data_IF_378494547872
#
_entry.id   IF_378494547872
#
_cell.length_a   1.000
_cell.length_b   1.000
_cell.length_c   1.000
_cell.angle_alpha   90.00
_cell.angle_beta   90.00
_cell.angle_gamma   90.00
#
_symmetry.space_group_name_H-M   'P 1'
#
loop_
_entity.id
_entity.type
_entity.pdbx_description
1 polymer ?
#
# COMPACT_ATOMS: atom_id res chain seq x y z
N UNK A 1 -20.94 13.44 20.64
CA UNK A 1 -20.46 12.38 19.54
C UNK A 1 -18.93 12.78 19.62
N UNK A 2 -17.99 11.47 19.40
CA UNK A 2 -16.60 11.42 19.19
C UNK A 2 -16.02 11.44 17.78
N UNK A 3 -15.78 12.91 17.59
CA UNK A 3 -15.56 12.75 16.24
C UNK A 3 -15.22 11.62 15.10
N UNK A 4 -15.46 11.81 14.32
CA UNK A 4 -15.10 10.52 12.96
C UNK A 4 -13.63 10.37 13.16
N UNK A 5 -12.99 9.17 13.35
CA UNK A 5 -11.19 8.82 13.08
C UNK A 5 -11.57 8.66 11.80
N UNK A 6 -10.40 9.45 11.07
CA UNK A 6 -9.77 9.46 9.84
C UNK A 6 -8.98 8.19 9.67
N UNK A 7 -9.01 7.29 8.99
CA UNK A 7 -7.40 6.37 8.78
C UNK A 7 -7.10 6.18 7.32
N UNK A 8 -5.61 6.41 6.86
CA UNK A 8 -5.55 6.48 5.36
C UNK A 8 -4.77 5.42 5.29
N UNK A 9 -5.54 4.35 4.41
CA UNK A 9 -5.15 3.12 4.13
C UNK A 9 -4.37 2.74 2.89
N UNK A 10 -4.05 4.02 2.28
CA UNK A 10 -3.07 3.92 1.09
C UNK A 10 -2.56 5.18 1.02
N UNK A 11 -1.18 5.43 1.55
CA UNK A 11 0.06 6.32 1.31
C UNK A 11 1.22 6.10 1.03
N UNK A 12 2.02 6.92 0.33
CA UNK A 12 3.43 6.63 -0.06
C UNK A 12 4.45 7.93 0.90
N UNK A 13 4.15 7.69 2.06
CA UNK A 13 5.14 8.77 3.22
C UNK A 13 6.19 8.07 3.63
N UNK A 14 6.71 6.69 3.08
CA UNK A 14 8.01 6.29 3.77
C UNK A 14 9.02 7.44 3.05
N UNK A 15 10.06 7.71 3.68
CA UNK A 15 11.04 8.21 3.20
C UNK A 15 12.00 7.61 1.64
N UNK A 16 12.01 8.12 0.69
CA UNK A 16 13.24 7.76 -0.01
C UNK A 16 12.77 6.50 -0.62
N UNK A 17 12.03 5.50 -0.39
CA UNK A 17 11.36 4.36 -0.85
C UNK A 17 10.87 4.19 -2.48
N UNK A 18 10.16 4.90 -2.50
CA UNK A 18 9.62 4.79 -3.87
C UNK A 18 9.22 6.53 -4.54
N UNK A 19 8.16 6.72 -5.07
CA UNK A 19 8.21 8.07 -6.32
C UNK A 19 7.34 9.18 -5.10
N UNK A 20 6.68 9.14 -3.93
CA UNK A 20 6.11 9.11 -2.68
C UNK A 20 7.38 10.21 -1.97
N UNK A 21 7.33 10.53 -0.37
CA UNK A 21 8.35 11.29 0.02
C UNK A 21 9.38 11.17 -0.27
N UNK A 22 10.21 12.33 -0.58
CA UNK A 22 12.24 12.14 -1.17
C UNK A 22 12.67 11.93 0.11
N UNK A 23 12.31 12.50 1.13
CA UNK A 23 13.35 12.24 2.32
C UNK A 23 12.65 12.19 3.30
N UNK A 24 13.32 12.29 4.81
CA UNK A 24 12.58 12.35 6.50
C UNK A 24 12.00 13.84 6.61
N UNK A 25 12.33 15.04 5.94
CA UNK A 25 11.67 16.15 6.12
C UNK A 25 10.30 15.81 5.61
N UNK A 26 10.31 15.34 3.96
CA UNK A 26 9.04 15.77 2.82
C UNK A 26 7.97 14.53 3.86
N UNK A 27 8.46 13.44 4.38
CA UNK A 27 7.73 12.38 5.67
C UNK A 27 6.91 13.44 6.56
N UNK A 28 7.79 13.57 7.24
CA UNK A 28 7.22 14.99 8.70
C UNK A 28 6.42 15.92 7.69
N UNK A 29 6.89 16.98 6.86
CA UNK A 29 5.56 17.67 6.17
C UNK A 29 4.14 17.02 5.75
N UNK A 30 4.49 16.04 5.64
CA UNK A 30 3.06 15.22 4.86
C UNK A 30 2.35 14.42 6.13
N UNK A 31 2.86 13.81 7.10
CA UNK A 31 2.36 13.37 8.04
C UNK A 31 1.45 14.71 9.06
N UNK A 32 2.08 15.87 9.34
CA UNK A 32 1.70 16.96 9.74
C UNK A 32 0.49 17.29 9.16
N UNK A 33 0.62 17.25 7.95
CA UNK A 33 -0.87 17.17 6.63
C UNK A 33 -2.01 16.67 7.01
N UNK A 34 -1.61 15.18 6.96
CA UNK A 34 -2.54 14.24 7.66
C UNK A 34 -3.13 14.41 9.36
N UNK A 35 -2.14 14.74 9.92
CA UNK A 35 -2.84 15.02 11.52
C UNK A 35 -3.54 16.18 11.22
N UNK A 36 -2.99 16.90 10.87
CA UNK A 36 -3.99 18.21 10.94
C UNK A 36 -5.64 18.39 10.51
N UNK A 37 -5.75 17.25 8.80
CA UNK A 37 -6.72 17.09 8.36
C UNK A 37 -7.51 16.25 9.20
N UNK A 38 -7.03 15.78 10.31
CA UNK A 38 -8.03 14.60 11.35
C UNK A 38 -7.13 13.46 11.02
N UNK A 39 -6.79 12.92 10.06
CA UNK A 39 -6.12 11.42 10.14
C UNK A 39 -5.48 11.27 11.72
N UNK A 40 -5.70 10.00 11.69
CA UNK A 40 -5.40 9.31 13.28
C UNK A 40 -4.43 8.20 13.24
N UNK A 41 -4.47 7.45 12.05
CA UNK A 41 -3.20 6.18 11.75
C UNK A 41 -3.17 6.28 10.04
N UNK A 42 -2.53 5.72 9.51
CA UNK A 42 -1.65 5.67 8.06
C UNK A 42 -1.17 4.48 8.08
N UNK A 43 -1.34 3.59 7.28
CA UNK A 43 -1.01 2.58 6.37
C UNK A 43 0.18 3.07 5.23
N UNK A 44 1.31 2.79 5.40
CA UNK A 44 2.45 2.94 4.58
C UNK A 44 2.52 1.81 3.69
N UNK A 45 2.43 2.16 2.55
CA UNK A 45 1.79 1.23 1.20
C UNK A 45 3.04 1.73 0.20
N UNK A 46 4.25 1.99 0.35
CA UNK A 46 5.04 2.02 -0.53
C UNK A 46 5.35 0.49 -1.88
N UNK A 47 5.31 0.95 -3.29
CA UNK A 47 5.06 0.44 -4.57
C UNK A 47 6.17 -1.14 -4.23
N UNK A 48 5.59 -1.61 -4.46
CA UNK A 48 6.32 -3.45 -4.66
C UNK A 48 5.97 -3.58 -6.33
N UNK A 49 7.20 -3.56 -7.37
CA UNK A 49 7.32 -4.22 -8.29
C UNK A 49 7.98 -5.48 -8.15
N UNK A 50 7.70 -6.66 -8.33
CA UNK A 50 8.49 -8.09 -8.28
C UNK A 50 9.44 -8.08 -9.30
N UNK A 51 9.68 -7.42 -10.39
CA UNK A 51 10.04 -7.71 -11.65
C UNK A 51 11.49 -6.71 -11.39
N UNK A 52 11.43 -5.80 -10.16
CA UNK A 52 12.63 -4.62 -10.26
C UNK A 52 13.23 -5.14 -8.69
N UNK A 53 12.71 -5.46 -7.67
CA UNK A 53 13.19 -5.45 -6.30
C UNK A 53 12.74 -7.37 -6.13
N UNK A 54 13.55 -7.93 -5.34
CA UNK A 54 13.44 -8.74 -4.68
C UNK A 54 12.89 -8.98 -3.13
N UNK A 55 11.73 -9.86 -3.30
CA UNK A 55 10.57 -9.62 -2.06
C UNK A 55 11.47 -8.98 -0.43
N UNK A 56 12.30 -9.93 -0.48
CA UNK A 56 13.21 -9.94 1.10
C UNK A 56 14.11 -8.62 1.24
N UNK A 57 14.55 -8.20 0.02
CA UNK A 57 14.79 -6.50 -0.11
C UNK A 57 14.02 -5.42 0.23
N UNK A 58 13.00 -5.85 -0.46
CA UNK A 58 11.89 -5.07 -0.57
C UNK A 58 11.56 -4.46 1.15
N UNK A 59 11.34 -5.52 1.75
CA UNK A 59 10.65 -5.84 3.09
C UNK A 59 11.96 -5.17 3.98
N UNK A 60 13.14 -5.29 3.61
CA UNK A 60 14.35 -5.12 4.37
C UNK A 60 14.62 -3.37 4.20
N UNK A 61 14.29 -2.89 2.92
CA UNK A 61 14.24 -1.39 2.75
C UNK A 61 13.27 -0.46 3.46
N UNK A 62 11.69 -1.38 3.31
CA UNK A 62 10.45 -0.84 3.86
C UNK A 62 10.92 -0.40 5.32
N UNK A 63 11.67 -1.75 6.16
CA UNK A 63 11.50 -1.81 7.81
C UNK A 63 12.83 -0.58 8.01
N UNK A 64 13.57 -0.53 7.04
CA UNK A 64 14.35 0.90 7.45
C UNK A 64 13.92 2.45 7.24
N UNK A 65 12.72 2.24 6.34
CA UNK A 65 12.61 3.58 6.10
C UNK A 65 11.20 3.50 7.36
N UNK A 66 10.69 2.67 7.46
CA UNK A 66 9.39 2.86 8.34
C UNK A 66 10.60 3.11 9.97
N UNK A 67 11.74 2.62 9.97
CA UNK A 67 12.32 3.17 11.45
C UNK A 67 12.41 4.30 11.42
N UNK A 68 12.95 5.07 10.25
CA UNK A 68 13.25 6.63 9.58
C UNK A 68 11.94 7.46 10.14
N UNK A 69 11.10 6.73 9.48
CA UNK A 69 9.39 7.68 9.34
C UNK A 69 8.96 7.36 11.15
N UNK A 70 8.80 6.41 11.77
CA UNK A 70 8.53 6.20 13.10
C UNK A 70 9.63 7.15 13.93
N UNK A 71 10.42 6.88 14.02
CA UNK A 71 11.75 8.05 15.10
C UNK A 71 11.58 9.53 14.31
N UNK A 72 11.27 9.64 13.23
CA UNK A 72 10.89 11.39 12.89
C UNK A 72 9.53 12.28 13.45
N UNK A 73 8.40 11.33 13.25
CA UNK A 73 7.41 11.32 13.73
C UNK A 73 7.28 12.10 15.68
N UNK A 74 8.18 10.50 16.07
CA UNK A 74 8.00 10.84 17.89
C UNK A 74 9.18 12.13 17.94
N UNK A 75 10.23 12.86 17.18
CA UNK A 75 11.26 13.60 17.47
C UNK A 75 10.37 15.00 16.90
N UNK A 76 9.43 14.74 15.94
CA UNK A 76 8.58 15.87 15.75
C UNK A 76 6.76 16.17 15.95
N UNK A 77 6.64 15.17 17.55
CA UNK A 77 5.57 14.99 18.58
C UNK A 77 4.23 15.05 17.40
N UNK A 78 4.43 14.33 16.44
CA UNK A 78 3.58 13.64 15.59
C UNK A 78 2.76 12.72 16.23
N UNK A 79 1.23 12.70 16.10
CA UNK A 79 0.55 11.69 17.14
C UNK A 79 -0.59 10.53 16.12
N UNK A 80 -0.03 10.16 14.68
CA UNK A 80 -0.55 9.36 13.93
C UNK A 80 0.11 7.87 14.07
N UNK A 81 -1.00 7.25 14.35
CA UNK A 81 -0.56 5.81 14.38
C UNK A 81 0.25 5.42 12.77
N UNK A 82 1.02 4.95 13.05
CA UNK A 82 1.50 4.31 11.68
C UNK A 82 1.76 2.84 11.60
N UNK A 83 1.61 1.76 10.78
CA UNK A 83 1.55 0.55 10.02
C UNK A 83 2.40 0.48 8.93
N UNK A 84 2.39 -0.98 8.44
CA UNK A 84 3.05 -0.64 6.65
C UNK A 84 2.31 -2.04 6.03
N UNK A 85 2.08 -1.99 4.88
CA UNK A 85 1.96 -2.92 3.98
C UNK A 85 2.35 -2.69 2.80
N UNK A 86 2.22 -2.80 1.54
CA UNK A 86 3.02 -2.41 -0.11
C UNK A 86 1.47 -2.14 -0.53
N UNK A 87 1.97 -1.73 -1.64
CA UNK A 87 0.98 -1.51 -2.98
C UNK A 87 1.75 -2.28 -4.05
N UNK A 88 1.42 -3.58 -4.00
CA UNK A 88 1.75 -4.05 -5.15
C UNK A 88 1.12 -4.27 -6.64
N UNK A 89 2.35 -4.37 -6.91
CA UNK A 89 1.79 -4.11 -8.71
C UNK A 89 1.69 -5.22 -9.45
N UNK A 90 0.44 -5.13 -9.91
CA UNK A 90 -0.22 -7.04 -10.49
C UNK A 90 0.69 -7.39 -11.13
N UNK A 91 1.34 -8.89 -10.55
CA UNK A 91 2.15 -9.58 -11.52
C UNK A 91 1.14 -11.32 -11.20
N UNK A 92 1.19 -11.91 -12.37
CA UNK A 92 0.79 -13.77 -12.43
C UNK A 92 1.50 -14.23 -11.55
N UNK A 93 2.81 -13.92 -10.86
CA UNK A 93 3.49 -14.67 -10.10
C UNK A 93 3.16 -14.52 -8.64
N UNK A 94 2.45 -13.54 -8.22
CA UNK A 94 1.80 -12.92 -6.72
C UNK A 94 1.27 -14.54 -6.23
N UNK A 95 0.94 -15.33 -6.37
CA UNK A 95 0.63 -16.18 -5.97
C UNK A 95 1.17 -17.06 -5.25
N UNK A 96 2.64 -17.24 -5.72
CA UNK A 96 3.48 -17.92 -5.51
C UNK A 96 4.64 -17.35 -4.34
N UNK A 97 4.33 -16.28 -4.18
CA UNK A 97 5.58 -15.25 -3.50
C UNK A 97 4.83 -15.27 -2.02
N UNK A 98 5.82 -15.28 -0.74
CA UNK A 98 5.30 -14.86 0.36
C UNK A 98 4.17 -13.64 1.06
N UNK A 99 3.03 -13.67 0.72
CA UNK A 99 2.27 -12.90 0.63
C UNK A 99 2.67 -11.94 1.95
N UNK A 100 2.59 -12.98 3.02
CA UNK A 100 2.54 -12.16 4.34
C UNK A 100 3.85 -11.09 4.83
N UNK A 101 4.18 -10.89 3.98
CA UNK A 101 5.30 -9.61 3.48
C UNK A 101 4.42 -8.21 3.24
N UNK A 102 3.79 -8.78 2.34
CA UNK A 102 3.17 -7.65 1.81
C UNK A 102 1.89 -7.16 2.06
N UNK A 103 1.21 -7.76 3.08
CA UNK A 103 -0.17 -7.61 3.44
C UNK A 103 0.20 -6.18 4.19
N UNK A 104 -1.20 -5.31 4.38
CA UNK A 104 -1.34 -4.75 5.79
C UNK A 104 -0.70 -5.05 6.86
N UNK A 105 0.03 -4.55 7.93
CA UNK A 105 0.41 -5.58 8.96
C UNK A 105 -0.52 -5.77 10.05
N UNK A 106 -0.38 -6.94 10.43
CA UNK A 106 -1.16 -8.05 11.38
C UNK A 106 -2.65 -7.93 10.60
N UNK A 107 -2.40 -8.09 9.54
CA UNK A 107 -3.91 -8.60 8.81
C UNK A 107 -3.78 -9.51 7.93
N UNK A 108 -4.69 -9.88 7.00
CA UNK A 108 -4.28 -10.58 5.62
C UNK A 108 -4.98 -9.90 4.32
N UNK A 109 -5.15 -8.43 4.36
CA UNK A 109 -5.47 -7.96 3.45
C UNK A 109 -4.15 -7.48 2.32
N UNK A 110 -4.53 -7.36 1.36
CA UNK A 110 -3.03 -6.76 0.22
C UNK A 110 -3.61 -6.59 -0.50
N UNK A 111 -3.13 -4.99 -0.82
CA UNK A 111 -3.04 -3.93 -1.48
C UNK A 111 -3.01 -4.06 -2.48
N UNK A 112 -3.13 -4.14 -4.39
CA UNK A 112 -2.89 -4.52 -5.14
C UNK A 112 -2.90 -3.41 -6.07
N UNK A 113 -2.44 -2.93 -7.45
CA UNK A 113 -1.97 -2.14 -8.29
C UNK A 113 -2.38 -2.65 -9.71
N UNK A 114 -2.97 -2.36 -10.45
CA UNK A 114 -3.48 -3.23 -11.81
C UNK A 114 -2.83 -2.59 -12.97
N UNK A 115 -2.28 -2.59 -13.94
CA UNK A 115 -1.69 -2.44 -14.80
C UNK A 115 -2.77 -1.41 -15.15
N UNK A 116 -2.37 0.10 -15.49
CA UNK A 116 -3.15 1.16 -15.74
C UNK A 116 -3.56 1.08 -17.53
N UNK A 117 -2.84 0.60 -18.66
CA UNK A 117 -3.38 0.70 -19.77
C UNK A 117 -3.94 -0.63 -20.24
N UNK A 118 -3.58 -1.65 -19.34
CA UNK A 118 -3.95 -2.97 -20.52
C UNK A 118 -4.81 -3.85 -19.00
N UNK A 119 -5.99 -4.58 -19.17
CA UNK A 119 -6.24 -5.25 -18.74
C UNK A 119 -5.54 -6.40 -18.63
N UNK A 120 -5.00 -6.53 -17.33
CA UNK A 120 -4.04 -8.04 -17.13
C UNK A 120 -4.70 -9.59 -17.71
N UNK A 121 -3.96 -10.08 -18.36
CA UNK A 121 -4.48 -11.32 -18.42
C UNK A 121 -4.31 -12.29 -17.50
N UNK A 122 -4.89 -13.36 -16.48
CA UNK A 122 -5.38 -14.05 -16.11
C UNK A 122 -5.39 -13.30 -14.20
N UNK A 123 -5.79 -12.02 -14.30
CA UNK A 123 -6.65 -11.33 -13.04
C UNK A 123 -7.07 -12.24 -12.23
N UNK A 124 -8.46 -12.60 -12.79
CA UNK A 124 -9.46 -13.59 -12.34
C UNK A 124 -8.59 -14.82 -11.05
N UNK A 125 -7.94 -15.67 -12.01
CA UNK A 125 -7.31 -16.54 -11.47
C UNK A 125 -6.20 -15.86 -10.28
N UNK A 126 -5.27 -15.37 -10.48
CA UNK A 126 -4.55 -14.72 -9.74
C UNK A 126 -4.87 -14.59 -8.17
N UNK A 127 -6.10 -13.52 -8.37
CA UNK A 127 -6.97 -12.89 -7.71
C UNK A 127 -7.49 -13.95 -6.39
N UNK A 128 -8.24 -15.28 -7.22
CA UNK A 128 -8.93 -16.07 -6.94
C UNK A 128 -7.99 -16.77 -6.05
N UNK A 129 -6.40 -16.95 -6.69
CA UNK A 129 -5.52 -18.26 -6.22
C UNK A 129 -4.96 -17.38 -4.77
N UNK A 130 -5.39 -15.78 -4.69
CA UNK A 130 -4.24 -14.93 -3.27
C UNK A 130 -5.51 -15.61 -2.37
N UNK A 131 -7.23 -15.36 -2.97
CA UNK A 131 -8.13 -15.39 -1.73
C UNK A 131 -7.99 -16.91 -1.00
N UNK A 132 -7.67 -18.15 -1.96
CA UNK A 132 -7.24 -19.53 -1.45
C UNK A 132 -6.60 -19.95 -0.56
N UNK A 133 -5.44 -19.02 -0.49
CA UNK A 133 -4.84 -19.02 0.29
C UNK A 133 -5.03 -17.86 1.48
N UNK A 134 -6.03 -17.71 2.11
CA UNK A 134 -6.09 -17.00 2.82
C UNK A 134 -6.41 -15.65 3.22
N UNK A 135 -5.38 -15.23 1.94
CA UNK A 135 -5.69 -13.69 1.68
C UNK A 135 -6.68 -13.10 1.29
N UNK A 136 -6.98 -11.69 1.50
CA UNK A 136 -8.10 -10.53 0.29
C UNK A 136 -7.37 -9.64 -0.25
N UNK A 137 -7.48 -9.56 -1.49
CA UNK A 137 -7.06 -8.36 -2.34
C UNK A 137 -7.61 -7.61 -2.31
N UNK A 138 -7.50 -6.69 -2.09
CA UNK A 138 -8.07 -4.74 -2.46
C UNK A 138 -7.21 -4.07 -3.47
N UNK A 139 -8.24 -3.83 -4.69
CA UNK A 139 -7.77 -3.09 -5.77
C UNK A 139 -7.25 -1.96 -5.60
N UNK A 140 -6.40 -1.16 -5.61
CA UNK A 140 -5.99 0.10 -5.67
C UNK A 140 -6.84 0.81 -6.50
N UNK A 141 -6.92 2.29 -6.25
CA UNK A 141 -7.78 3.32 -7.41
C UNK A 141 -8.17 2.85 -8.44
N UNK A 142 -9.25 2.09 -8.67
CA UNK A 142 -9.82 1.47 -9.83
C UNK A 142 -10.22 2.17 -10.64
N UNK A 143 -10.31 3.58 -10.09
CA UNK A 143 -10.80 4.34 -10.77
C UNK A 143 -10.19 5.17 -11.96
N UNK A 144 -8.93 4.62 -11.45
CA UNK A 144 -7.75 5.33 -12.83
C UNK A 144 -7.60 4.23 -13.82
N UNK A 145 -8.35 3.07 -13.98
CA UNK A 145 -8.13 2.27 -15.26
C UNK A 145 -9.10 2.71 -16.07
N UNK A 146 -8.91 2.89 -17.50
CA UNK A 146 -9.95 3.03 -18.26
C UNK A 146 -10.63 2.29 -18.77
N UNK A 147 -10.01 0.82 -18.41
CA UNK A 147 -10.73 -0.27 -18.75
C UNK A 147 -12.07 -0.51 -18.08
N UNK A 148 -11.56 -0.34 -16.66
CA UNK A 148 -12.93 -0.67 -15.43
C UNK A 148 -13.76 0.48 -15.51
N UNK A 149 -13.39 1.61 -16.36
CA UNK A 149 -14.08 2.76 -15.86
C UNK A 149 -15.00 2.82 -16.93
N UNK A 150 -14.48 2.28 -18.45
CA UNK A 150 -15.46 2.01 -19.49
C UNK A 150 -16.51 0.59 -19.41
N UNK A 151 -16.17 -0.35 -18.47
CA UNK A 151 -16.94 -1.02 -18.25
C UNK A 151 -16.58 -1.93 -16.40
N UNK A 152 -17.18 -0.87 -15.84
CA UNK A 152 -17.33 -1.14 -14.42
C UNK A 152 -18.07 -2.69 -14.06
N UNK A 153 -18.50 -3.43 -14.57
CA UNK A 153 -19.26 -4.95 -14.36
C UNK A 153 -17.75 -5.74 -14.17
N UNK A 154 -16.66 -5.48 -14.85
CA UNK A 154 -15.44 -6.19 -14.49
C UNK A 154 -14.99 -5.84 -12.23
N UNK A 155 -15.74 -5.30 -12.20
CA UNK A 155 -15.56 -5.27 -10.67
C UNK A 155 -16.32 -6.00 -9.94
N UNK A 156 -17.48 -6.78 -10.74
CA UNK A 156 -18.07 -7.68 -9.89
C UNK A 156 -18.60 -8.89 -10.43
N UNK A 157 -17.69 -9.52 -11.50
CA UNK A 157 -17.45 -10.63 -11.81
C UNK A 157 -15.95 -11.22 -10.64
#
# INVERSE_FOLDING_TARGET
MSEPILIDLHCHLLPGIDDGASDENATVDLLRKEEADGVRAVMFTPHFYYERMGLDSFAENRKAAYSVAVKACQREGIRVAAKCGAEVHFTPALPFLDLSKLCFAGTHYILVELPTNVHPAGIEETLYSILQRGYTPILAHVERFPYVTENPALLYN
#
